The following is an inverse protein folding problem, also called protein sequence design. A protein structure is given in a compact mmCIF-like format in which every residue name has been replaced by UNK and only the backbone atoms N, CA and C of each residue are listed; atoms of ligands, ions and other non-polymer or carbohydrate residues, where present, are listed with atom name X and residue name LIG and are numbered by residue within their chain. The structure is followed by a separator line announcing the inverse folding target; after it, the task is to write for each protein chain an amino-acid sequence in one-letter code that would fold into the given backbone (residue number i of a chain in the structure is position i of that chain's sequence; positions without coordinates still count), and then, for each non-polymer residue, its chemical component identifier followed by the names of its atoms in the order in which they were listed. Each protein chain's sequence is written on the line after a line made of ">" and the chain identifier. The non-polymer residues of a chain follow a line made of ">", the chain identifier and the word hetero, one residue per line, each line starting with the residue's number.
data_IF_066213855908
#
_entry.id   IF_066213855908
#
_cell.length_a   1.000
_cell.length_b   1.000
_cell.length_c   1.000
_cell.angle_alpha   90.00
_cell.angle_beta   90.00
_cell.angle_gamma   90.00
#
_symmetry.space_group_name_H-M   'P 1'
#
loop_
_entity.id
_entity.type
_entity.pdbx_description
1 polymer ?
#
# COMPACT_ATOMS: atom_id res chain seq x y z
N UNK A 1 3.98 -5.19 22.59
CA UNK A 1 3.92 -6.08 21.34
C UNK A 1 2.49 -6.03 21.35
N UNK A 2 1.94 -5.56 20.10
CA UNK A 2 0.23 -5.59 19.94
C UNK A 2 0.42 -7.09 19.21
N UNK A 3 -0.65 -8.15 19.92
CA UNK A 3 -0.83 -9.30 19.21
C UNK A 3 -1.03 -9.20 17.91
N UNK A 4 -0.61 -10.14 17.23
CA UNK A 4 -1.66 -10.32 15.63
C UNK A 4 -3.32 -10.36 15.65
N UNK A 5 -3.95 -10.75 16.94
CA UNK A 5 -5.24 -11.25 16.86
C UNK A 5 -6.44 -9.83 16.80
N UNK A 6 -5.41 -8.53 16.68
CA UNK A 6 -6.40 -7.33 16.31
C UNK A 6 -6.69 -7.19 14.90
N UNK A 7 -5.55 -7.49 13.89
CA UNK A 7 -6.39 -7.19 13.31
C UNK A 7 -6.71 -8.18 12.09
N UNK A 8 -7.40 -9.27 12.49
CA UNK A 8 -7.50 -10.39 11.73
C UNK A 8 -9.32 -10.65 11.67
N UNK A 9 -10.16 -9.54 12.54
CA UNK A 9 -11.35 -9.65 12.99
C UNK A 9 -12.41 -8.73 12.52
N UNK A 10 -11.79 -7.85 11.98
CA UNK A 10 -12.37 -7.02 11.90
C UNK A 10 -12.42 -5.76 10.17
N UNK A 11 -12.69 -6.62 8.91
CA UNK A 11 -12.70 -5.91 7.99
C UNK A 11 -13.33 -4.66 7.92
N UNK A 12 -12.59 -3.59 7.69
CA UNK A 12 -13.89 -2.35 7.51
C UNK A 12 -13.80 -1.63 6.06
N UNK A 13 -14.92 -3.22 5.45
CA UNK A 13 -15.06 -3.15 3.96
C UNK A 13 -16.38 -2.04 3.96
N UNK A 14 -16.33 -1.48 5.13
CA UNK A 14 -17.72 -0.27 4.22
C UNK A 14 -17.13 1.24 4.56
N UNK A 15 -15.96 1.40 4.94
CA UNK A 15 -14.86 2.39 4.59
C UNK A 15 -14.83 2.39 2.72
N UNK A 16 -15.05 1.28 2.44
CA UNK A 16 -14.53 1.79 0.57
C UNK A 16 -15.66 2.33 0.18
N UNK A 17 -15.37 3.22 -1.41
CA UNK A 17 -17.13 3.17 -2.22
C UNK A 17 -17.40 2.31 -2.36
N UNK A 18 -18.66 2.10 -2.96
CA UNK A 18 -19.52 0.80 -3.42
C UNK A 18 -19.18 0.13 -4.61
N UNK A 19 -18.16 0.78 -5.49
CA UNK A 19 -18.05 0.01 -6.69
C UNK A 19 -16.54 -0.62 -6.09
N UNK A 20 -15.49 -0.31 -5.02
CA UNK A 20 -15.05 -0.91 -4.71
C UNK A 20 -14.88 -1.81 -4.09
N UNK A 21 -16.05 -1.92 -3.16
CA UNK A 21 -16.60 -2.76 -2.29
C UNK A 21 -16.71 -4.03 -3.24
N UNK A 22 -18.10 -3.30 -4.30
CA UNK A 22 -18.40 -4.82 -5.06
C UNK A 22 -17.43 -5.05 -5.88
N UNK A 23 -16.41 -4.76 -6.35
CA UNK A 23 -15.12 -5.40 -7.25
C UNK A 23 -14.38 -6.00 -5.77
N UNK A 24 -14.12 -5.73 -5.06
CA UNK A 24 -13.52 -6.67 -4.15
C UNK A 24 -14.06 -7.86 -3.46
N UNK A 25 -15.52 -7.62 -3.45
CA UNK A 25 -16.43 -8.83 -3.16
C UNK A 25 -16.77 -9.99 -4.06
N UNK A 26 -16.87 -9.59 -5.64
CA UNK A 26 -16.29 -10.24 -6.96
C UNK A 26 -15.11 -11.32 -6.59
N UNK A 27 -13.87 -10.48 -6.32
CA UNK A 27 -12.68 -11.05 -6.45
C UNK A 27 -12.65 -11.96 -4.95
N UNK A 28 -13.23 -11.90 -3.89
CA UNK A 28 -13.10 -12.40 -2.82
C UNK A 28 -14.41 -13.91 -2.80
N UNK A 29 -14.81 -13.95 -3.59
CA UNK A 29 -15.54 -14.83 -3.94
C UNK A 29 -15.55 -15.61 -4.70
N UNK A 30 -13.98 -15.62 -5.94
CA UNK A 30 -13.50 -15.82 -7.24
C UNK A 30 -12.58 -17.00 -6.30
N UNK A 31 -12.84 -18.59 -6.94
CA UNK A 31 -11.73 -19.17 -6.41
C UNK A 31 -10.21 -18.95 -6.89
N UNK A 32 -10.37 -18.50 -8.17
CA UNK A 32 -8.66 -17.95 -8.92
C UNK A 32 -7.95 -17.38 -8.06
N UNK A 33 -8.78 -16.64 -6.93
CA UNK A 33 -7.78 -15.80 -6.20
C UNK A 33 -6.98 -16.82 -4.87
N UNK A 34 -7.69 -17.78 -5.05
CA UNK A 34 -7.33 -18.70 -3.66
C UNK A 34 -5.88 -19.07 -3.54
N UNK A 35 -5.28 -19.75 -5.21
CA UNK A 35 -4.17 -20.09 -5.41
C UNK A 35 -3.30 -19.21 -6.36
N UNK A 36 -4.10 -18.25 -7.25
CA UNK A 36 -3.21 -17.65 -7.82
C UNK A 36 -2.03 -16.65 -6.69
N UNK A 37 -1.04 -16.20 -7.18
CA UNK A 37 -0.04 -15.40 -6.76
C UNK A 37 -0.28 -14.01 -6.60
N UNK A 38 -1.05 -13.47 -6.48
CA UNK A 38 -1.59 -12.12 -6.14
C UNK A 38 -2.22 -11.96 -4.65
N UNK A 39 -1.39 -10.89 -4.46
CA UNK A 39 -1.66 -10.41 -2.96
C UNK A 39 -2.11 -8.73 -3.18
N UNK A 40 -3.31 -8.54 -2.54
CA UNK A 40 -4.06 -6.83 -2.07
C UNK A 40 -3.13 -6.18 -1.22
N UNK A 41 -2.63 -4.98 -2.25
CA UNK A 41 -1.73 -4.24 -1.35
C UNK A 41 -2.32 -2.42 -1.08
N UNK A 42 -1.36 -1.75 -0.95
CA UNK A 42 -1.60 -0.20 -0.86
C UNK A 42 -2.44 0.48 -0.04
N UNK A 43 -2.98 1.61 -0.33
CA UNK A 43 -3.94 2.02 -0.03
C UNK A 43 -5.13 1.72 0.92
N UNK A 44 -5.88 0.54 -0.08
CA UNK A 44 -7.08 0.20 -0.21
C UNK A 44 -7.12 -1.06 0.84
N UNK A 45 -5.80 -2.35 0.67
CA UNK A 45 -5.63 -3.07 1.54
C UNK A 45 -5.06 -2.73 3.08
N UNK A 46 -4.69 -1.10 2.77
CA UNK A 46 -4.61 -0.74 4.84
C UNK A 46 -5.86 -0.04 4.73
N UNK A 47 -6.49 0.58 4.45
CA UNK A 47 -7.79 1.12 4.72
C UNK A 47 -9.17 0.07 4.75
N UNK A 48 -8.80 -1.07 4.30
CA UNK A 48 -9.78 -2.22 4.66
C UNK A 48 -9.44 -2.99 5.88
N UNK A 49 -8.34 -3.20 6.36
CA UNK A 49 -7.95 -3.51 7.44
C UNK A 49 -7.73 -2.65 9.10
N UNK A 50 -7.54 -1.33 8.52
CA UNK A 50 -7.52 -0.55 9.83
C UNK A 50 -8.47 0.60 9.91
N UNK A 51 -9.24 0.80 8.56
CA UNK A 51 -9.97 2.18 8.84
C UNK A 51 -10.11 3.24 8.58
N UNK A 52 -8.66 3.57 8.60
CA UNK A 52 -7.99 5.06 8.90
C UNK A 52 -8.73 6.23 7.56
N UNK A 53 -8.89 5.69 6.04
CA UNK A 53 -9.03 6.34 5.56
C UNK A 53 -10.16 5.89 4.10
N UNK A 54 -10.68 7.10 3.86
CA UNK A 54 -11.44 6.12 2.06
C UNK A 54 -10.19 5.81 0.88
N UNK A 55 -10.29 5.17 0.48
CA UNK A 55 -9.63 4.19 -0.32
C UNK A 55 -10.41 3.58 -1.74
N UNK A 56 -10.21 3.95 -2.71
CA UNK A 56 -11.04 3.73 -4.42
C UNK A 56 -10.60 2.79 -4.99
N UNK A 57 -9.19 2.69 -5.17
CA UNK A 57 -8.18 1.39 -6.14
C UNK A 57 -7.78 0.02 -5.54
N UNK A 58 -8.43 -1.06 -6.41
CA UNK A 58 -7.71 -1.87 -6.00
C UNK A 58 -6.38 -2.58 -6.38
N UNK A 59 -5.43 -2.31 -5.59
CA UNK A 59 -4.09 -2.66 -6.34
C UNK A 59 -3.41 -4.12 -6.02
N UNK A 60 -3.74 -5.29 -7.13
CA UNK A 60 -2.78 -6.67 -6.58
C UNK A 60 -1.55 -6.67 -7.20
N UNK A 61 -0.51 -7.51 -6.24
CA UNK A 61 0.71 -7.32 -7.05
C UNK A 61 1.03 -9.12 -6.62
N UNK A 62 1.97 -9.27 -7.29
CA UNK A 62 2.87 -10.49 -7.23
C UNK A 62 4.09 -10.47 -7.72
N UNK A 63 5.00 -11.41 -6.47
CA UNK A 63 6.26 -11.77 -6.89
C UNK A 63 7.31 -12.20 -8.18
N UNK A 64 6.05 -12.63 -9.04
CA UNK A 64 6.71 -12.88 -10.39
C UNK A 64 7.52 -11.78 -11.20
N UNK A 65 7.95 -11.83 -12.04
CA UNK A 65 8.81 -11.41 -12.63
C UNK A 65 8.08 -10.69 -13.79
N UNK A 66 7.58 -11.33 -14.48
CA UNK A 66 6.38 -11.18 -15.52
C UNK A 66 5.25 -12.40 -15.35
N UNK A 67 4.04 -11.24 -15.98
CA UNK A 67 2.92 -12.36 -16.91
C UNK A 67 2.09 -11.97 -17.23
N UNK A 68 1.27 -12.34 -18.12
CA UNK A 68 0.61 -12.67 -19.04
C UNK A 68 -0.84 -11.39 -19.04
N UNK A 69 -0.26 -10.55 -19.70
CA UNK A 69 -1.53 -9.33 -19.03
C UNK A 69 -3.38 -9.64 -19.84
N UNK A 70 -3.41 -10.54 -20.85
CA UNK A 70 -4.01 -10.70 -21.79
C UNK A 70 -4.91 -12.40 -20.69
N UNK A 71 -4.07 -13.08 -20.32
CA UNK A 71 -4.73 -14.33 -19.58
C UNK A 71 -5.11 -13.56 -18.38
N UNK A 72 -5.13 -12.73 -17.83
CA UNK A 72 -5.72 -12.09 -16.31
C UNK A 72 -7.39 -11.43 -16.97
N UNK A 73 -7.17 -10.79 -17.84
CA UNK A 73 -7.99 -9.87 -18.59
C UNK A 73 -8.83 -10.84 -18.64
N UNK A 74 -8.82 -11.71 -19.85
CA UNK A 74 -9.31 -12.97 -20.27
C UNK A 74 -10.13 -13.59 -18.94
N UNK A 75 -9.84 -13.66 -17.82
CA UNK A 75 -10.35 -14.16 -16.49
C UNK A 75 -11.59 -13.59 -15.78
N UNK A 76 -11.53 -12.30 -16.32
CA UNK A 76 -12.73 -11.87 -15.76
C UNK A 76 -14.10 -11.80 -17.11
N UNK A 77 -15.13 -11.68 -16.81
CA UNK A 77 -16.33 -11.60 -17.37
C UNK A 77 -16.10 -9.81 -18.30
N UNK A 78 -16.19 -10.07 -19.55
CA UNK A 78 -15.99 -9.05 -20.33
C UNK A 78 -17.15 -7.93 -21.00
N UNK A 79 -18.25 -7.95 -19.74
CA UNK A 79 -19.13 -7.21 -19.75
C UNK A 79 -19.09 -6.33 -18.24
N UNK A 80 -18.25 -7.28 -17.31
CA UNK A 80 -17.61 -6.52 -15.51
C UNK A 80 -16.15 -5.97 -15.81
N UNK A 81 -15.48 -6.86 -16.80
CA UNK A 81 -14.07 -6.42 -17.14
C UNK A 81 -13.68 -5.29 -18.29
N UNK A 82 -12.90 -4.19 -18.02
CA UNK A 82 -12.61 -3.08 -19.29
C UNK A 82 -10.69 -3.17 -19.24
N UNK A 83 -10.23 -3.40 -19.84
CA UNK A 83 -8.70 -3.09 -19.67
C UNK A 83 -8.60 -1.74 -20.35
N UNK A 84 -7.96 -0.88 -19.58
CA UNK A 84 -7.25 0.48 -19.03
C UNK A 84 -6.05 0.23 -20.00
N UNK A 85 -5.37 0.03 -19.81
CA UNK A 85 -3.83 0.13 -20.24
C UNK A 85 -3.03 -0.80 -19.59
N UNK A 86 -1.97 -1.21 -20.80
CA UNK A 86 -0.65 -2.79 -20.39
C UNK A 86 0.52 -1.79 -20.45
N UNK A 87 1.05 -2.44 -20.14
CA UNK A 87 2.58 -2.18 -19.65
C UNK A 87 2.88 -3.10 -19.14
N UNK A 88 4.58 -3.19 -19.53
CA UNK A 88 5.37 -4.49 -18.87
C UNK A 88 5.51 -4.83 -17.40
N UNK A 89 5.15 -6.43 -17.11
CA UNK A 89 4.65 -6.27 -15.62
C UNK A 89 3.41 -5.38 -15.12
N UNK A 90 2.68 -4.85 -16.04
CA UNK A 90 1.81 -4.14 -15.70
C UNK A 90 0.40 -4.36 -15.91
N UNK A 91 -0.95 -4.42 -15.63
CA UNK A 91 -1.85 -4.48 -16.05
C UNK A 91 -2.59 -3.60 -15.38
N UNK A 92 -3.83 -2.32 -16.06
CA UNK A 92 -4.71 -1.54 -15.71
C UNK A 92 -5.99 -1.53 -16.08
N UNK A 93 -7.14 -1.47 -15.32
CA UNK A 93 -8.46 -1.90 -15.85
C UNK A 93 -9.70 -1.20 -14.83
N UNK A 94 -10.81 -1.94 -15.19
CA UNK A 94 -11.51 -2.11 -14.48
C UNK A 94 -12.21 -2.88 -14.09
N UNK A 95 -13.02 -3.43 -13.02
CA UNK A 95 -13.80 -3.96 -12.65
C UNK A 95 -15.02 -3.49 -11.71
N UNK A 96 -16.17 -3.90 -12.38
CA UNK A 96 -17.53 -3.41 -11.66
C UNK A 96 -17.74 -2.32 -11.49
N UNK A 97 -17.03 -1.38 -12.22
CA UNK A 97 -16.69 0.34 -11.35
C UNK A 97 -15.60 0.58 -10.97
N UNK A 98 -14.87 -0.29 -10.22
CA UNK A 98 -13.83 0.09 -9.64
C UNK A 98 -12.52 -0.01 -10.54
N UNK A 99 -11.07 0.79 -10.17
CA UNK A 99 -10.20 1.03 -10.46
C UNK A 99 -9.75 -0.46 -10.30
N UNK A 100 -8.81 -0.97 -10.88
CA UNK A 100 -8.27 -2.72 -10.64
C UNK A 100 -7.21 -2.33 -11.49
N UNK A 101 -5.32 -2.54 -10.76
CA UNK A 101 -4.20 -2.77 -11.53
C UNK A 101 -3.61 -4.20 -10.89
N UNK A 102 -2.72 -5.01 -11.90
CA UNK A 102 -2.17 -5.97 -11.20
C UNK A 102 -0.58 -5.44 -11.70
N UNK A 103 0.07 -5.89 -10.87
CA UNK A 103 1.47 -5.12 -10.74
C UNK A 103 2.51 -6.76 -10.29
N UNK A 104 3.84 -7.12 -11.40
CA UNK A 104 4.76 -7.28 -11.04
C UNK A 104 5.46 -6.49 -10.10
N UNK A 105 6.01 -6.96 -8.75
CA UNK A 105 6.83 -6.55 -7.91
C UNK A 105 7.45 -7.55 -7.36
N UNK A 106 8.57 -7.97 -8.24
CA UNK A 106 9.34 -9.13 -7.38
C UNK A 106 10.74 -9.04 -6.36
N UNK A 107 11.14 -7.76 -6.52
CA UNK A 107 12.43 -7.04 -5.56
C UNK A 107 11.37 -7.18 -4.06
N UNK A 108 10.22 -7.19 -3.85
CA UNK A 108 9.47 -7.20 -2.31
C UNK A 108 9.00 -8.32 -2.30
N UNK A 109 9.81 -8.69 -0.58
CA UNK A 109 9.57 -9.64 0.20
C UNK A 109 8.43 -9.63 1.36
N UNK A 110 7.52 -10.05 1.72
CA UNK A 110 6.55 -9.96 2.64
C UNK A 110 7.10 -10.78 3.84
N UNK A 111 7.27 -10.04 5.00
CA UNK A 111 7.64 -10.88 6.16
C UNK A 111 6.78 -11.38 7.31
N UNK A 112 5.17 -10.95 6.73
CA UNK A 112 4.16 -11.66 7.89
C UNK A 112 3.60 -12.42 6.88
N UNK A 113 3.26 -13.66 7.24
CA UNK A 113 2.25 -14.47 6.88
C UNK A 113 1.15 -13.26 6.22
N UNK A 114 0.51 -13.74 4.52
CA UNK A 114 -0.45 -12.85 4.22
C UNK A 114 -1.92 -13.33 4.94
N UNK A 115 -2.79 -11.97 5.45
CA UNK A 115 -3.94 -12.50 5.96
C UNK A 115 -5.06 -13.14 4.48
N UNK A 116 -6.51 -13.07 4.74
CA UNK A 116 -7.44 -13.10 4.09
C UNK A 116 -8.88 -12.52 4.07
N UNK A 117 -8.93 -12.56 2.78
CA UNK A 117 -10.36 -11.62 2.69
C UNK A 117 -10.95 -12.69 1.52
N UNK A 118 -12.07 -13.50 2.04
CA UNK A 118 -12.34 -14.45 1.53
C UNK A 118 -11.42 -14.87 0.56
N UNK A 119 -11.12 -15.71 -0.98
CA UNK A 119 -10.22 -15.89 -1.12
C UNK A 119 -8.67 -14.79 -1.59
N UNK A 120 -8.92 -13.81 -1.85
CA UNK A 120 -8.20 -12.56 -1.92
C UNK A 120 -6.96 -12.91 -0.52
N UNK A 121 -5.74 -12.86 -0.87
CA UNK A 121 -4.89 -12.73 -0.15
C UNK A 121 -4.52 -11.07 0.17
N UNK A 122 -4.01 -10.68 1.24
CA UNK A 122 -4.40 -9.04 1.85
C UNK A 122 -2.62 -9.13 2.52
N UNK A 123 -2.13 -8.32 2.30
CA UNK A 123 -0.82 -7.60 2.59
C UNK A 123 -0.80 -6.85 3.81
N UNK A 124 -0.27 -7.25 4.99
CA UNK A 124 -0.28 -6.68 6.39
C UNK A 124 0.29 -5.46 6.30
N UNK A 125 -0.62 -4.86 7.29
CA UNK A 125 -0.20 -2.97 8.03
C UNK A 125 1.19 -2.80 7.93
N UNK A 126 2.34 -3.86 9.00
CA UNK A 126 3.62 -3.32 8.50
C UNK A 126 4.46 -3.46 7.04
N UNK A 127 3.78 -4.70 6.74
CA UNK A 127 4.69 -5.11 5.30
C UNK A 127 4.08 -3.73 4.11
N UNK A 128 2.90 -3.45 4.40
CA UNK A 128 2.37 -2.03 3.45
C UNK A 128 3.49 -0.33 3.81
N UNK A 129 3.15 -0.58 5.32
CA UNK A 129 4.06 0.65 5.49
C UNK A 129 5.65 0.68 5.12
N UNK A 130 6.41 -0.27 4.70
CA UNK A 130 7.52 -0.84 4.09
C UNK A 130 7.89 0.07 2.92
N UNK A 131 6.30 -0.69 2.11
CA UNK A 131 5.96 -0.36 0.75
C UNK A 131 5.95 1.57 0.55
N UNK A 132 4.99 1.97 1.62
CA UNK A 132 5.20 3.07 1.31
C UNK A 132 6.64 3.89 2.31
N UNK A 133 7.19 4.10 2.35
CA UNK A 133 8.69 4.05 2.31
C UNK A 133 9.05 4.57 1.28
N UNK A 134 9.23 3.38 0.46
CA UNK A 134 9.57 3.06 -1.26
C UNK A 134 8.95 4.18 -2.29
N UNK A 135 7.36 4.36 -2.16
CA UNK A 135 6.33 4.94 -2.68
C UNK A 135 6.81 6.81 -2.39
N UNK A 136 6.97 6.79 -1.46
CA UNK A 136 7.52 8.38 -0.87
C UNK A 136 8.70 8.89 -1.46
N UNK A 137 9.78 7.59 -1.49
CA UNK A 137 11.21 8.29 -2.13
C UNK A 137 10.76 8.24 -3.44
N UNK A 138 9.91 7.57 -4.34
CA UNK A 138 10.01 7.65 -5.96
C UNK A 138 8.67 9.05 -6.12
N UNK A 139 7.88 9.26 -5.95
CA UNK A 139 6.65 9.75 -5.88
C UNK A 139 5.85 11.11 -5.14
N UNK A 140 6.02 10.75 -3.75
CA UNK A 140 6.05 11.21 -2.36
C UNK A 140 4.31 11.77 -2.57
N UNK A 141 3.17 10.94 -2.82
CA UNK A 141 1.67 11.51 -2.79
C UNK A 141 1.07 11.98 -1.56
N UNK A 142 0.43 12.44 -0.98
CA UNK A 142 -0.41 12.93 -0.14
C UNK A 142 -0.69 12.22 0.70
N UNK A 143 -1.55 10.93 -0.06
CA UNK A 143 -2.27 9.57 0.27
C UNK A 143 -1.05 8.74 1.23
N UNK A 144 0.01 8.95 0.82
CA UNK A 144 1.20 7.97 0.97
C UNK A 144 1.83 8.31 2.58
N UNK A 145 1.82 9.60 2.22
CA UNK A 145 2.08 10.32 4.19
C UNK A 145 0.87 9.97 4.53
N UNK A 146 -0.02 9.98 4.48
CA UNK A 146 -1.84 10.02 5.38
C UNK A 146 -1.26 8.50 5.85
N UNK A 147 -1.11 7.92 4.91
CA UNK A 147 -0.84 6.19 5.54
C UNK A 147 0.15 6.01 6.31
N UNK A 148 1.41 6.01 5.96
CA UNK A 148 2.54 5.92 6.79
C UNK A 148 2.57 6.96 8.09
N UNK A 149 1.79 8.22 8.16
CA UNK A 149 1.69 8.76 9.61
C UNK A 149 0.80 7.82 10.32
N UNK A 150 -0.48 7.70 10.51
CA UNK A 150 -1.05 6.58 10.77
C UNK A 150 -0.47 5.21 11.05
N UNK A 151 0.00 4.56 10.40
CA UNK A 151 0.81 3.30 10.87
C UNK A 151 1.89 3.69 11.85
N UNK A 152 2.77 5.09 11.70
CA UNK A 152 3.51 5.34 12.70
C UNK A 152 3.01 5.74 13.75
N UNK A 153 1.74 6.62 13.95
CA UNK A 153 1.30 6.46 15.70
C UNK A 153 0.21 5.52 16.18
N UNK A 154 -0.13 4.49 15.83
CA UNK A 154 -0.35 3.54 16.22
C UNK A 154 0.06 1.83 15.64
N UNK A 155 1.32 1.78 14.90
CA UNK A 155 1.87 0.47 15.34
C UNK A 155 3.13 0.33 15.20
N UNK A 156 4.13 1.02 14.33
CA UNK A 156 5.50 0.93 15.07
C UNK A 156 6.46 2.62 14.51
N UNK A 157 7.33 2.97 14.91
CA UNK A 157 7.64 4.08 14.94
C UNK A 157 8.53 4.19 13.20
N UNK A 158 8.43 5.04 12.60
CA UNK A 158 8.90 5.55 11.09
C UNK A 158 10.62 4.80 11.10
N UNK A 159 11.49 5.18 12.10
CA UNK A 159 12.41 4.21 12.11
C UNK A 159 12.44 2.61 11.97
N UNK A 160 11.24 1.97 12.47
CA UNK A 160 11.43 0.42 12.77
C UNK A 160 10.89 0.29 10.99
N UNK A 161 10.11 0.97 9.90
CA UNK A 161 9.74 0.88 8.71
C UNK A 161 10.84 0.96 7.51
N UNK A 162 11.62 2.18 7.81
CA UNK A 162 12.87 1.93 7.58
C UNK A 162 13.86 1.04 7.46
N UNK A 163 14.28 0.23 8.81
CA UNK A 163 14.91 -0.64 9.20
C UNK A 163 14.61 -2.03 8.46
N UNK A 164 13.85 -2.07 7.82
CA UNK A 164 12.88 -3.05 7.21
C UNK A 164 13.48 -3.42 5.56
N UNK A 165 13.61 -2.13 5.36
CA UNK A 165 14.24 -1.99 3.54
C UNK A 165 14.85 -3.08 3.34
N UNK A 166 16.16 -3.21 3.91
CA UNK A 166 17.29 -4.23 3.82
C UNK A 166 17.10 -5.71 3.51
N UNK A 167 15.92 -6.14 4.45
CA UNK A 167 15.63 -7.18 4.59
C UNK A 167 14.05 -7.57 3.67
N UNK A 168 13.44 -6.27 3.22
CA UNK A 168 12.47 -6.91 2.41
C UNK A 168 12.53 -6.58 0.98
N UNK A 169 13.67 -5.66 0.90
CA UNK A 169 14.02 -5.51 -0.78
C UNK A 169 15.69 -5.70 -1.13
N UNK A 170 16.16 -6.87 -1.06
CA UNK A 170 17.34 -6.60 -0.33
C UNK A 170 18.50 -6.51 -1.83
N UNK A 171 17.56 -6.97 -3.10
CA UNK A 171 18.54 -6.26 -4.31
C UNK A 171 18.16 -5.38 -4.80
N UNK A 172 17.58 -4.29 -4.02
CA UNK A 172 18.03 -3.16 -4.47
C UNK A 172 18.93 -1.98 -3.09
N UNK A 173 19.56 -1.23 -3.88
CA UNK A 173 20.99 -0.44 -3.17
C UNK A 173 19.36 0.63 -2.20
N UNK A 174 19.77 0.87 -1.25
CA UNK A 174 18.98 2.02 -0.46
C UNK A 174 20.07 3.00 -0.20
N UNK A 175 19.24 4.18 -0.72
CA UNK A 175 20.24 5.57 -0.33
C UNK A 175 19.40 5.86 0.62
N UNK A 176 19.63 6.18 2.24
CA UNK A 176 19.13 6.15 3.21
C UNK A 176 19.42 7.34 3.05
N UNK A 177 19.99 8.51 2.70
CA UNK A 177 20.22 10.07 2.72
C UNK A 177 18.79 10.55 1.39
N UNK A 178 18.42 10.16 0.87
CA UNK A 178 17.73 10.24 -0.24
C UNK A 178 16.39 10.06 0.55
N UNK A 179 16.32 9.00 0.40
CA UNK A 179 14.82 8.46 1.66
C UNK A 179 14.30 9.44 2.93
N UNK A 180 15.51 9.77 3.57
CA UNK A 180 15.25 10.29 4.77
C UNK A 180 14.97 11.72 4.32
N UNK A 181 15.11 12.54 2.82
CA UNK A 181 15.24 13.78 2.41
C UNK A 181 13.58 13.61 1.69
N UNK A 182 13.06 12.69 1.12
CA UNK A 182 12.07 12.52 0.49
C UNK A 182 11.02 12.51 1.39
N UNK A 183 10.91 12.15 2.72
CA UNK A 183 9.93 12.11 4.07
C UNK A 183 9.94 13.36 4.28
N UNK A 184 10.44 14.20 4.08
CA UNK A 184 10.52 15.70 4.34
C UNK A 184 10.36 16.67 2.74
N UNK A 185 10.08 16.29 1.48
CA UNK A 185 9.63 17.00 0.68
C UNK A 185 8.06 16.78 0.22
N UNK A 186 7.31 17.34 0.23
CA UNK A 186 5.85 17.72 0.11
C UNK A 186 5.47 18.40 -1.25
N UNK A 187 6.04 18.68 -2.44
CA UNK A 187 5.91 19.63 -3.69
C UNK A 187 5.34 19.18 -4.23
N UNK A 188 5.37 17.68 -4.50
CA UNK A 188 4.50 17.15 -5.68
C UNK A 188 2.81 16.61 -4.46
N UNK A 189 3.35 16.14 -2.86
CA UNK A 189 2.20 15.63 -2.69
C UNK A 189 0.80 16.93 -2.32
N UNK A 190 1.41 18.54 -2.21
CA UNK A 190 0.73 19.77 -2.10
C UNK A 190 -0.58 19.55 -3.19
N UNK A 191 -0.37 18.76 -4.48
CA UNK A 191 -0.65 19.24 -5.55
C UNK A 191 -1.92 18.25 -5.41
N UNK A 192 -2.14 16.99 -4.38
CA UNK A 192 -3.02 16.21 -3.86
C UNK A 192 -4.36 17.14 -3.16
N UNK A 193 -5.46 16.68 -3.46
CA UNK A 193 -6.51 16.28 -2.36
C UNK A 193 -6.35 15.90 -1.60
N UNK A 194 -6.57 16.35 0.24
CA UNK A 194 -6.61 15.61 1.09
C UNK A 194 -7.39 14.26 1.16
N UNK A 195 -7.15 12.78 1.77
CA UNK A 195 -8.08 12.10 1.32
C UNK A 195 -8.95 11.99 2.68
N UNK A 196 -10.16 11.67 2.16
CA UNK A 196 -11.57 11.81 3.75
C UNK A 196 -10.95 10.81 4.22
N UNK A 197 -10.51 11.12 5.44
CA UNK A 197 -9.78 10.25 7.34
C UNK A 197 -10.97 10.34 8.33
N UNK A 198 -10.45 9.40 8.40
CA UNK A 198 -11.55 8.37 9.60
C UNK A 198 -10.31 8.37 11.57
N UNK A 199 -10.05 9.53 11.17
CA UNK A 199 -9.38 9.76 12.62
C UNK A 199 -8.77 11.45 12.56
N UNK A 200 -8.05 11.73 13.54
CA UNK A 200 -8.19 13.70 13.33
C UNK A 200 -6.69 13.92 13.23
N UNK A 201 -6.67 14.57 11.76
CA UNK A 201 -5.17 14.55 11.50
C UNK A 201 -5.70 15.70 10.36
N UNK A 202 -4.31 16.62 10.38
CA UNK A 202 -4.69 17.70 9.39
C UNK A 202 -3.23 17.66 8.17
N UNK A 203 -3.08 18.06 7.33
CA UNK A 203 -2.12 17.99 6.25
C UNK A 203 -1.05 18.99 7.16
N UNK A 204 -0.94 19.76 7.99
CA UNK A 204 0.08 20.60 8.21
C UNK A 204 0.97 19.68 9.69
N UNK A 205 -0.34 19.26 10.48
CA UNK A 205 0.49 17.93 11.48
C UNK A 205 0.82 16.97 11.00
N UNK A 206 0.54 16.33 9.75
CA UNK A 206 1.45 15.56 9.23
C UNK A 206 2.68 15.87 9.01
N UNK A 207 2.90 16.90 7.77
CA UNK A 207 3.79 16.90 7.62
C UNK A 207 4.94 17.50 8.70
N UNK A 208 4.65 18.30 9.96
CA UNK A 208 5.61 18.52 11.11
C UNK A 208 5.76 17.21 11.41
N UNK A 209 5.24 15.75 11.89
CA UNK A 209 5.64 15.17 12.03
C UNK A 209 6.75 14.34 10.86
N UNK A 210 6.77 14.02 9.66
CA UNK A 210 7.72 13.80 8.83
C UNK A 210 8.88 14.98 8.84
N UNK A 211 8.87 16.33 9.40
CA UNK A 211 9.87 17.08 9.18
C UNK A 211 10.88 16.86 10.18
N UNK A 212 10.01 16.45 11.90
CA UNK A 212 10.92 16.10 12.88
C UNK A 212 11.14 14.66 13.01
N UNK A 213 10.81 13.94 12.26
CA UNK A 213 11.43 12.15 12.50
C UNK A 213 12.73 12.46 11.66
N UNK A 214 12.76 13.25 10.19
CA UNK A 214 13.59 12.96 9.28
C UNK A 214 14.90 13.99 9.63
N UNK A 215 14.54 15.15 10.49
CA UNK A 215 15.63 15.58 11.23
C UNK A 215 16.44 14.61 12.54
N UNK A 216 15.56 13.87 13.20
CA UNK A 216 16.03 12.59 14.30
C UNK A 216 16.87 11.65 13.44
N UNK A 217 16.16 11.09 12.52
CA UNK A 217 17.20 10.21 11.53
C UNK A 217 17.96 10.65 11.05
N UNK A 218 18.18 12.14 10.74
CA UNK A 218 19.54 12.13 9.69
C UNK A 218 20.20 12.82 10.83
N UNK A 219 20.11 12.74 12.47
CA UNK A 219 21.03 12.46 13.22
C UNK A 219 21.22 11.44 14.02
N UNK A 220 20.37 10.61 13.81
CA UNK A 220 21.09 9.29 13.70
C UNK A 220 22.10 8.88 12.70
N UNK A 221 21.89 9.05 11.60
CA UNK A 221 22.95 8.48 10.85
C UNK A 221 24.41 9.15 10.40
N UNK A 222 24.01 10.70 10.88
CA UNK A 222 25.46 11.33 11.18
C UNK A 222 26.04 11.14 12.12
N UNK A 223 25.58 10.58 13.48
CA UNK A 223 26.08 9.95 14.83
C UNK A 223 26.14 11.18 15.32
N UNK A 224 25.58 12.42 15.58
CA UNK A 224 25.05 13.92 15.93
C UNK A 224 24.16 13.45 16.89
N UNK A 225 24.33 13.08 18.01
CA UNK A 225 23.32 12.48 19.50
C UNK A 225 23.25 14.07 20.01
#
# INVERSE_FOLDING_TARGET
>A
MATPDIIASNWHSDILPRLTQKALRFCAADTWFQDAPWYLAGGTALALQVGHRKSFDLDFFTHDQEFNQQTIAAHFPKDTWKTERIYPGTLFGELAGAKVSFIAYPFFIPRQPLLRYGTVQVLTPHDIGVMKILAMSQRGRKRDFVDLFWLCKHLEPLSWFIAQLADQIPDVAHDYHHIIKALSYFDDAEKDQMPNLNFHANWRSIKKFFQEEAKKLAGELLGTR
#
